data_IF_724952943678
#
_entry.id   IF_724952943678
#
_cell.length_a   1.000
_cell.length_b   1.000
_cell.length_c   1.000
_cell.angle_alpha   90.00
_cell.angle_beta   90.00
_cell.angle_gamma   90.00
#
_symmetry.space_group_name_H-M   'P 1'
#
loop_
_entity.id
_entity.type
_entity.pdbx_description
1 polymer ?
#
# COMPACT_ATOMS: atom_id res chain seq x y z
N UNK A 1 -22.20 13.99 -12.92
CA UNK A 1 -22.01 13.13 -12.05
C UNK A 1 -20.37 12.05 -12.28
N UNK A 2 -19.82 12.43 -11.82
CA UNK A 2 -18.31 11.23 -11.97
C UNK A 2 -18.79 9.75 -11.34
N UNK A 3 -19.35 8.60 -12.52
CA UNK A 3 -19.32 7.57 -12.22
C UNK A 3 -18.20 7.07 -11.34
N UNK A 4 -18.35 7.15 -10.12
CA UNK A 4 -17.16 6.50 -9.33
C UNK A 4 -16.83 4.87 -9.39
N UNK A 5 -16.00 4.65 -10.14
CA UNK A 5 -15.60 3.60 -10.58
C UNK A 5 -15.55 2.59 -9.34
N UNK A 6 -15.67 1.31 -8.88
CA UNK A 6 -16.03 0.54 -8.04
C UNK A 6 -14.58 0.27 -7.78
N UNK A 7 -13.93 0.59 -6.34
CA UNK A 7 -12.66 0.39 -6.30
C UNK A 7 -12.35 -1.32 -6.15
N UNK A 8 -11.52 -1.89 -6.70
CA UNK A 8 -11.76 -3.79 -6.58
C UNK A 8 -11.07 -4.02 -5.24
N UNK A 9 -10.40 -3.24 -4.69
CA UNK A 9 -9.65 -3.52 -3.14
C UNK A 9 -10.67 -2.69 -2.15
N UNK A 10 -10.79 -3.29 -1.31
CA UNK A 10 -10.57 -2.52 0.32
C UNK A 10 -9.24 -3.33 1.17
N UNK A 11 -9.02 -2.42 2.04
CA UNK A 11 -7.98 -2.52 2.66
C UNK A 11 -7.90 -2.42 3.97
N UNK A 12 -7.36 -2.98 4.68
CA UNK A 12 -6.59 -2.85 6.05
C UNK A 12 -5.58 -3.16 6.26
N UNK A 13 -4.54 -1.56 7.44
CA UNK A 13 -3.39 -2.41 8.30
C UNK A 13 -3.51 -2.85 9.40
N UNK A 14 -3.17 -3.93 9.29
CA UNK A 14 -3.01 -4.89 10.50
C UNK A 14 -1.17 -4.47 11.83
N UNK A 15 -1.60 -4.43 12.50
CA UNK A 15 -0.32 -4.31 13.32
C UNK A 15 -0.08 -5.79 14.54
N UNK A 16 1.34 -6.29 14.11
CA UNK A 16 1.61 -7.46 14.94
C UNK A 16 2.89 -7.38 15.34
N UNK A 17 3.07 -6.82 16.77
CA UNK A 17 4.46 -5.99 17.49
C UNK A 17 4.97 -5.37 16.04
N UNK A 18 6.28 -5.45 15.91
CA UNK A 18 7.26 -4.87 15.36
C UNK A 18 6.72 -4.69 14.04
N UNK A 19 5.76 -5.31 13.45
CA UNK A 19 5.28 -5.50 12.15
C UNK A 19 4.24 -4.94 11.59
N UNK A 20 4.13 -4.61 10.33
CA UNK A 20 2.92 -3.77 9.58
C UNK A 20 2.70 -4.91 8.87
N UNK A 21 0.97 -5.39 8.66
CA UNK A 21 0.82 -6.15 7.41
C UNK A 21 -0.28 -5.63 6.68
N UNK A 22 -0.57 -5.54 5.82
CA UNK A 22 -1.50 -4.96 5.08
C UNK A 22 -2.73 -6.06 4.58
N UNK A 23 -3.85 -6.08 4.82
CA UNK A 23 -4.82 -6.63 4.52
C UNK A 23 -5.73 -6.35 3.28
N UNK A 24 -5.36 -6.62 2.24
CA UNK A 24 -6.43 -6.48 0.86
C UNK A 24 -7.83 -7.40 0.68
N UNK A 25 -8.73 -6.81 0.36
CA UNK A 25 -9.46 -7.72 0.02
C UNK A 25 -10.56 -7.17 -1.33
N UNK A 26 -10.65 -8.55 -1.97
CA UNK A 26 -11.30 -8.05 -3.10
C UNK A 26 -12.47 -8.11 -3.21
N UNK A 27 -13.35 -7.12 -3.29
CA UNK A 27 -14.76 -6.53 -3.40
C UNK A 27 -15.72 -6.74 -4.83
N UNK A 28 -14.59 -7.84 -5.72
CA UNK A 28 -15.00 -7.80 -6.97
C UNK A 28 -15.93 -9.41 -7.13
N UNK A 29 -16.43 -9.41 -8.38
CA UNK A 29 -17.11 -11.12 -8.38
C UNK A 29 -16.10 -11.63 -9.30
N UNK A 30 -14.74 -11.13 -9.67
CA UNK A 30 -13.93 -11.68 -10.36
C UNK A 30 -12.28 -11.26 -9.76
N UNK A 31 -11.26 -13.07 -10.08
CA UNK A 31 -10.16 -13.22 -9.50
C UNK A 31 -9.52 -12.09 -10.23
N UNK A 32 -8.48 -11.55 -9.70
CA UNK A 32 -7.17 -10.42 -9.25
C UNK A 32 -5.98 -11.31 -9.67
N UNK A 33 -5.51 -11.14 -10.32
CA UNK A 33 -4.46 -11.82 -10.70
C UNK A 33 -2.90 -10.81 -11.18
N UNK A 34 -1.64 -11.51 -10.50
CA UNK A 34 -0.68 -10.50 -10.40
C UNK A 34 -0.61 -9.56 -9.64
N UNK A 35 -1.14 -9.60 -8.22
CA UNK A 35 -1.46 -8.08 -7.61
C UNK A 35 -0.08 -7.97 -6.83
N UNK A 36 0.26 -6.44 -7.12
CA UNK A 36 0.96 -5.86 -6.92
C UNK A 36 1.10 -5.05 -6.09
N UNK A 37 1.71 -4.59 -4.93
CA UNK A 37 1.28 -3.07 -3.72
C UNK A 37 2.98 -2.86 -4.02
N UNK A 38 3.08 -1.81 -4.76
CA UNK A 38 4.24 -0.97 -5.56
C UNK A 38 4.94 0.08 -4.31
N UNK A 39 4.36 0.68 -3.65
CA UNK A 39 5.33 1.75 -2.97
C UNK A 39 4.33 2.54 -1.68
N UNK A 40 4.54 2.70 -0.50
CA UNK A 40 4.31 3.98 -0.17
C UNK A 40 5.72 4.32 0.26
N UNK A 41 5.42 5.83 -0.24
CA UNK A 41 6.24 7.32 -0.41
C UNK A 41 6.29 8.07 0.99
N UNK A 42 7.12 7.63 1.83
CA UNK A 42 6.88 8.67 3.07
C UNK A 42 7.63 10.27 2.80
N UNK A 43 7.11 11.33 2.84
CA UNK A 43 7.88 12.32 2.52
C UNK A 43 9.07 12.75 3.87
N UNK A 44 10.07 13.05 3.59
CA UNK A 44 10.34 13.95 4.91
C UNK A 44 10.44 15.24 5.32
N UNK A 45 10.27 15.13 6.59
CA UNK A 45 9.62 15.93 7.32
C UNK A 45 10.76 17.32 7.54
N UNK A 46 12.37 17.19 7.22
CA UNK A 46 12.89 18.18 7.42
C UNK A 46 13.55 17.99 6.10
N UNK A 47 13.27 19.48 5.70
CA UNK A 47 14.27 20.17 4.70
C UNK A 47 13.59 20.40 3.05
N UNK A 48 13.73 21.94 2.69
CA UNK A 48 13.77 22.16 1.22
C UNK A 48 14.08 21.51 0.17
N UNK A 49 14.72 19.84 0.60
CA UNK A 49 15.00 19.51 -0.26
C UNK A 49 14.17 18.57 -1.28
N UNK A 50 14.13 19.13 -3.04
CA UNK A 50 13.63 18.67 -4.22
C UNK A 50 14.22 17.33 -4.37
N UNK A 51 14.17 16.38 -4.06
CA UNK A 51 14.59 15.11 -3.72
C UNK A 51 13.84 13.84 -3.53
N UNK A 52 13.67 12.43 -4.23
CA UNK A 52 13.29 11.69 -4.57
C UNK A 52 13.13 11.06 -2.65
N UNK A 53 12.10 10.64 -2.25
CA UNK A 53 11.43 9.63 -0.98
C UNK A 53 12.68 9.47 -0.98
N UNK A 54 12.73 9.27 0.44
CA UNK A 54 14.24 8.38 1.37
C UNK A 54 13.63 6.51 1.52
N UNK A 55 12.62 6.96 1.57
CA UNK A 55 11.99 5.87 2.37
C UNK A 55 10.89 5.25 1.34
N UNK A 56 10.84 3.68 1.06
CA UNK A 56 9.84 2.94 0.55
C UNK A 56 9.57 2.03 1.46
N UNK A 57 7.96 1.89 1.52
CA UNK A 57 7.83 0.58 1.89
C UNK A 57 6.72 -0.51 0.81
N UNK A 58 7.59 -1.39 0.93
CA UNK A 58 7.03 -2.41 0.01
C UNK A 58 6.23 -3.75 0.22
N UNK A 59 5.47 -4.00 -0.04
CA UNK A 59 4.78 -5.60 0.26
C UNK A 59 5.00 -6.41 -1.03
N UNK A 60 4.79 -7.36 -0.67
CA UNK A 60 5.03 -9.22 -1.39
C UNK A 60 3.97 -8.94 -2.53
N UNK A 61 4.13 -9.50 -3.76
CA UNK A 61 3.12 -9.69 -4.73
C UNK A 61 2.17 -10.91 -4.64
N UNK A 62 1.32 -11.02 -4.63
CA UNK A 62 0.18 -12.29 -5.01
C UNK A 62 -0.08 -12.85 -6.53
N UNK A 63 0.22 -14.08 -6.70
CA UNK A 63 -0.91 -14.27 -7.84
C UNK A 63 -1.91 -14.15 -8.05
N UNK A 64 -2.67 -14.26 -6.99
CA UNK A 64 -4.20 -14.05 -7.37
C UNK A 64 -4.61 -13.44 -5.71
N UNK A 65 -5.88 -13.18 -6.17
CA UNK A 65 -7.09 -12.89 -5.24
C UNK A 65 -8.43 -13.01 -5.85
N UNK A 66 -8.64 -14.35 -4.80
CA UNK A 66 -10.32 -14.39 -5.71
C UNK A 66 -11.64 -13.72 -4.78
N UNK A 67 -12.69 -13.67 -5.80
CA UNK A 67 -13.72 -13.01 -5.00
C UNK A 67 -14.02 -12.99 -3.40
N UNK A 68 -14.23 -12.05 -3.03
CA UNK A 68 -14.12 -11.85 -1.35
C UNK A 68 -12.87 -12.48 -0.73
N UNK A 69 -12.26 -12.80 -1.34
CA UNK A 69 -10.90 -13.58 -0.59
C UNK A 69 -10.26 -12.22 0.29
N UNK A 70 -9.74 -12.55 1.53
CA UNK A 70 -8.63 -11.70 2.15
C UNK A 70 -7.32 -12.01 1.46
N UNK A 71 -6.32 -11.34 1.16
CA UNK A 71 -4.85 -11.99 1.30
C UNK A 71 -3.96 -10.53 2.18
N UNK A 72 -3.20 -11.10 3.15
CA UNK A 72 -2.53 -10.50 4.12
C UNK A 72 -1.23 -10.50 3.43
N UNK A 73 -0.19 -9.43 3.66
CA UNK A 73 1.21 -8.93 3.09
C UNK A 73 1.80 -8.54 3.87
N UNK A 74 2.68 -9.23 4.07
CA UNK A 74 4.11 -8.41 4.94
C UNK A 74 4.90 -7.49 4.07
N UNK A 75 5.17 -6.69 4.71
CA UNK A 75 6.20 -5.48 4.54
C UNK A 75 7.72 -5.43 4.33
N UNK A 76 8.37 -5.00 3.59
CA UNK A 76 9.92 -4.69 4.01
C UNK A 76 9.86 -3.03 3.84
N UNK A 77 10.65 -2.70 4.20
CA UNK A 77 11.05 -1.29 4.35
C UNK A 77 12.63 -1.31 3.89
N UNK A 78 12.19 -0.41 2.79
CA UNK A 78 13.49 0.08 2.44
C UNK A 78 13.83 1.53 2.39
N UNK A 79 15.66 2.40 3.07
CA UNK A 79 15.95 3.14 3.26
C UNK A 79 16.71 3.62 2.11
N UNK A 80 16.95 4.66 1.29
CA UNK A 80 17.76 4.68 0.47
C UNK A 80 17.92 3.55 -0.86
N UNK A 81 17.17 3.10 -0.69
CA UNK A 81 17.10 1.39 -2.01
C UNK A 81 17.84 0.27 -0.54
N UNK A 82 18.09 0.44 0.44
CA UNK A 82 18.37 -0.75 1.41
C UNK A 82 17.25 -1.10 2.17
N UNK A 83 17.21 -2.67 2.35
CA UNK A 83 16.60 -3.02 3.55
C UNK A 83 16.84 -2.72 4.41
N UNK A 84 15.96 -2.28 5.84
CA UNK A 84 15.90 -1.64 7.11
C UNK A 84 15.69 -2.88 7.77
N UNK A 85 16.27 -3.04 9.29
CA UNK A 85 15.70 -4.06 9.92
C UNK A 85 15.53 -2.87 11.47
N UNK A 86 15.25 -1.94 10.95
CA UNK A 86 14.90 -0.79 12.12
C UNK A 86 13.75 0.20 11.32
N UNK A 87 12.61 0.03 11.68
CA UNK A 87 11.36 0.38 10.79
C UNK A 87 10.41 0.78 11.42
N UNK A 88 10.33 0.50 12.91
CA UNK A 88 9.49 1.10 13.64
C UNK A 88 9.05 2.33 13.76
N UNK A 89 10.10 3.61 13.41
CA UNK A 89 9.91 4.82 13.32
C UNK A 89 9.43 5.48 12.09
N UNK A 90 9.26 4.22 11.16
CA UNK A 90 9.06 4.82 9.86
C UNK A 90 7.62 4.26 9.48
N UNK A 91 7.19 2.99 10.63
CA UNK A 91 5.85 2.35 10.28
C UNK A 91 4.76 3.32 11.20
N UNK A 92 5.38 3.94 12.39
CA UNK A 92 4.77 4.75 12.94
C UNK A 92 3.94 5.64 12.34
N UNK A 93 4.17 6.54 11.25
CA UNK A 93 4.22 7.28 10.28
C UNK A 93 3.01 7.50 9.57
N UNK A 94 2.87 5.81 9.47
CA UNK A 94 1.84 5.43 9.12
C UNK A 94 0.44 4.97 9.53
N UNK A 95 0.80 5.23 10.86
CA UNK A 95 -0.22 5.21 11.85
C UNK A 95 -1.08 6.80 11.93
N UNK A 96 -2.25 7.02 12.93
CA UNK A 96 -2.58 8.21 12.46
C UNK A 96 -2.75 8.55 13.92
N UNK A 97 -2.32 10.42 13.49
CA UNK A 97 -2.50 11.54 13.98
C UNK A 97 -3.71 12.64 14.00
N UNK A 98 -4.35 12.96 15.21
CA UNK A 98 -5.54 13.33 15.01
C UNK A 98 -5.58 14.81 14.76
N UNK A 99 -6.15 15.06 13.39
CA UNK A 99 -6.14 16.36 12.46
C UNK A 99 -5.11 16.62 11.44
N UNK A 100 -4.34 15.61 11.10
CA UNK A 100 -3.55 15.51 10.13
C UNK A 100 -4.19 15.04 8.55
N UNK A 101 -3.51 15.48 7.34
CA UNK A 101 -4.19 14.89 5.97
C UNK A 101 -3.05 14.05 5.13
N UNK A 102 -4.15 12.69 5.12
CA UNK A 102 -3.47 11.18 4.03
C UNK A 102 -2.08 11.53 3.68
N UNK A 103 -1.29 11.33 4.13
CA UNK A 103 -0.12 12.16 3.65
C UNK A 103 0.67 11.16 2.59
N UNK A 104 0.31 9.95 2.43
CA UNK A 104 0.94 8.74 1.63
C UNK A 104 -0.14 8.31 0.72
N UNK A 105 0.34 7.47 -0.19
CA UNK A 105 -0.37 6.91 -1.01
C UNK A 105 -0.10 5.11 -1.35
N UNK A 106 -1.22 4.38 -1.22
CA UNK A 106 -0.84 2.94 -1.82
C UNK A 106 -1.27 2.69 -3.56
N UNK A 107 0.05 2.43 -4.12
CA UNK A 107 -0.36 1.90 -5.38
C UNK A 107 -0.30 0.54 -5.53
N UNK A 108 -1.37 0.33 -6.25
CA UNK A 108 -1.56 -1.12 -6.04
C UNK A 108 -1.60 -1.54 -7.92
N UNK A 109 -1.30 -2.10 -8.05
CA UNK A 109 -1.55 -3.26 -9.46
C UNK A 109 -2.07 -4.05 -9.45
N UNK A 110 -2.71 -4.81 -10.44
CA UNK A 110 -3.58 -6.25 -10.93
C UNK A 110 -3.64 -6.52 -11.95
N UNK A 111 -4.08 -7.48 -12.68
CA UNK A 111 -4.67 -7.76 -13.99
C UNK A 111 -5.76 -8.63 -13.93
N UNK A 112 -6.75 -7.53 -14.80
CA UNK A 112 -7.77 -8.38 -14.30
C UNK A 112 -8.44 -9.57 -15.48
N UNK A 113 -9.49 -10.21 -15.26
CA UNK A 113 -9.77 -11.36 -15.95
C UNK A 113 -9.51 -11.70 -17.32
N UNK A 114 -9.32 -10.19 -18.13
CA UNK A 114 -8.72 -10.66 -19.45
C UNK A 114 -7.01 -10.47 -19.82
N UNK A 115 -6.65 -10.15 -18.63
CA UNK A 115 -5.51 -10.04 -18.19
C UNK A 115 -4.34 -8.83 -18.61
N UNK A 116 -5.76 -7.65 -18.70
CA UNK A 116 -5.41 -6.36 -18.82
C UNK A 116 -4.93 -5.86 -17.46
N UNK A 117 -3.46 -4.93 -17.13
CA UNK A 117 -2.95 -4.70 -16.04
C UNK A 117 -3.74 -3.29 -15.82
N UNK A 118 -4.07 -3.22 -14.75
CA UNK A 118 -4.91 -2.04 -13.57
C UNK A 118 -4.33 -1.66 -12.56
N UNK A 119 -4.51 0.26 -12.40
CA UNK A 119 -3.91 0.36 -11.34
C UNK A 119 -5.09 1.03 -10.21
N UNK A 120 -4.40 1.37 -9.01
CA UNK A 120 -5.50 1.78 -8.07
C UNK A 120 -4.72 2.37 -7.31
N UNK A 121 -4.76 4.21 -6.89
CA UNK A 121 -4.12 5.05 -6.01
C UNK A 121 -5.07 4.57 -5.01
N UNK A 122 -4.63 4.91 -3.59
CA UNK A 122 -5.43 5.00 -2.42
C UNK A 122 -4.40 5.58 -1.84
N UNK A 123 -5.17 7.12 -1.05
CA UNK A 123 -4.48 7.80 -0.23
C UNK A 123 -4.79 6.85 1.07
N UNK A 124 -3.75 6.70 1.72
CA UNK A 124 -3.02 5.92 2.65
C UNK A 124 -2.31 6.84 3.56
N UNK A 125 -2.30 6.42 5.09
CA UNK A 125 -2.26 7.66 6.46
C UNK A 125 -3.30 8.23 6.54
N UNK A 126 -3.10 8.95 7.73
CA UNK A 126 -3.84 10.20 8.29
C UNK A 126 -2.93 11.19 8.03
#
# INVERSE_FOLDING_TARGET
>A
MAIKKPRPFTYRFLEDGPGLFLELTNATQQTLKRVEILTIFLKNEESSAVGPAQVHIRFDCVERILPAEKSVFSHTTLINGKVTKDDRQQLSRLQAVEGAPNPYILDISWQDAEGRTRFQRIPVGH
#
